data_IF_483613671389
#
_entry.id   IF_483613671389
#
_cell.length_a   1.000
_cell.length_b   1.000
_cell.length_c   1.000
_cell.angle_alpha   90.00
_cell.angle_beta   90.00
_cell.angle_gamma   90.00
#
_symmetry.space_group_name_H-M   'P 1'
#
loop_
_entity.id
_entity.type
_entity.pdbx_description
1 polymer ?
#
# COMPACT_ATOMS: atom_id res chain seq x y z
N UNK A 1 39.62 37.67 -14.68
CA UNK A 1 38.32 38.07 -14.53
C UNK A 1 36.81 37.49 -14.56
N UNK A 2 36.93 36.24 -14.32
CA UNK A 2 35.77 35.17 -14.66
C UNK A 2 35.62 34.07 -13.54
N UNK A 3 35.14 34.53 -12.50
CA UNK A 3 34.27 33.83 -11.39
C UNK A 3 33.37 34.00 -10.98
N UNK A 4 32.29 35.28 -11.18
CA UNK A 4 31.49 36.12 -9.98
C UNK A 4 30.01 34.88 -11.24
N UNK A 5 30.23 34.42 -12.37
CA UNK A 5 28.82 33.86 -12.82
C UNK A 5 28.51 32.54 -12.11
N UNK A 6 29.26 31.55 -11.27
CA UNK A 6 28.69 30.65 -10.95
C UNK A 6 27.69 30.33 -9.76
N UNK A 7 27.44 31.65 -8.90
CA UNK A 7 27.13 32.02 -7.55
C UNK A 7 25.66 32.09 -8.45
N UNK A 8 25.18 32.68 -9.13
CA UNK A 8 23.24 32.86 -9.13
C UNK A 8 22.94 31.83 -10.31
N UNK A 9 23.92 30.95 -10.51
CA UNK A 9 23.09 29.95 -11.50
C UNK A 9 22.97 28.67 -10.04
N UNK A 10 23.81 28.71 -9.31
CA UNK A 10 23.35 27.33 -8.21
C UNK A 10 22.06 28.18 -7.25
N UNK A 11 21.87 29.65 -6.98
CA UNK A 11 20.58 30.32 -6.65
C UNK A 11 19.31 30.30 -7.23
N UNK A 12 19.59 30.27 -8.63
CA UNK A 12 18.39 30.39 -9.37
C UNK A 12 17.64 28.40 -10.00
N UNK A 13 19.04 27.85 -9.76
CA UNK A 13 18.27 26.46 -9.38
C UNK A 13 17.77 25.90 -8.18
N UNK A 14 18.33 26.40 -7.11
CA UNK A 14 17.48 26.58 -6.01
C UNK A 14 16.32 27.04 -5.83
N UNK A 15 16.60 28.09 -6.52
CA UNK A 15 14.48 28.32 -6.43
C UNK A 15 13.37 27.55 -7.21
N UNK A 16 14.03 26.72 -8.08
CA UNK A 16 12.72 25.62 -8.92
C UNK A 16 13.25 24.58 -8.14
N UNK A 17 13.84 24.05 -7.15
CA UNK A 17 13.68 22.85 -6.40
C UNK A 17 12.77 22.43 -5.34
N UNK A 18 12.77 23.43 -4.46
CA UNK A 18 11.26 23.11 -3.84
C UNK A 18 10.95 24.53 -3.40
N UNK A 19 9.32 25.14 -3.60
CA UNK A 19 8.82 26.00 -2.82
C UNK A 19 9.03 26.50 -1.23
N UNK A 20 9.43 27.67 -0.87
CA UNK A 20 9.83 28.27 -0.01
C UNK A 20 8.59 27.47 1.23
N UNK A 21 7.28 27.46 1.09
CA UNK A 21 6.42 27.04 1.85
C UNK A 21 6.59 25.33 1.79
N UNK A 22 7.25 24.65 1.05
CA UNK A 22 7.57 23.29 1.67
C UNK A 22 8.96 23.06 2.42
N UNK A 23 9.92 23.89 2.52
CA UNK A 23 11.33 24.48 3.09
C UNK A 23 10.76 24.49 4.41
N UNK A 24 10.00 25.17 4.45
CA UNK A 24 9.44 25.70 5.89
C UNK A 24 8.46 24.78 6.93
N UNK A 25 7.78 24.02 6.19
CA UNK A 25 6.76 22.59 6.27
C UNK A 25 7.73 21.51 6.78
N UNK A 26 9.29 21.20 6.28
CA UNK A 26 9.71 20.03 5.95
C UNK A 26 10.76 20.19 7.74
N UNK A 27 11.17 21.80 7.97
CA UNK A 27 12.37 22.01 8.72
C UNK A 27 12.52 21.61 9.71
N UNK A 28 11.12 21.40 10.68
CA UNK A 28 11.32 20.94 12.23
C UNK A 28 11.15 19.35 12.15
N UNK A 29 10.79 18.42 10.70
CA UNK A 29 10.95 17.24 10.74
C UNK A 29 12.84 16.71 10.29
N UNK A 30 13.27 17.57 9.68
CA UNK A 30 14.46 18.02 9.41
C UNK A 30 15.95 17.90 10.65
N UNK A 31 14.71 19.08 10.88
CA UNK A 31 15.67 19.06 12.72
C UNK A 31 15.06 17.85 13.69
N UNK A 32 14.28 16.94 13.60
CA UNK A 32 13.94 15.66 14.04
C UNK A 32 14.86 14.40 13.92
N UNK A 33 14.96 14.40 12.49
CA UNK A 33 15.92 13.48 11.72
C UNK A 33 17.51 13.45 12.60
N UNK A 34 17.61 14.94 12.62
CA UNK A 34 19.37 15.19 13.13
C UNK A 34 19.25 14.89 14.49
N UNK A 35 18.65 15.02 15.23
CA UNK A 35 18.19 15.23 17.05
C UNK A 35 18.39 13.38 16.81
N UNK A 36 17.43 12.72 16.04
CA UNK A 36 17.55 10.69 16.10
C UNK A 36 18.78 10.27 15.56
N UNK A 37 19.39 11.13 14.79
CA UNK A 37 19.98 10.39 13.98
C UNK A 37 21.48 10.55 16.00
N UNK A 38 21.39 11.19 16.31
CA UNK A 38 22.36 11.20 17.84
C UNK A 38 22.20 9.64 18.37
N UNK A 39 20.98 9.18 18.33
CA UNK A 39 20.58 8.34 19.26
C UNK A 39 20.44 6.92 18.60
N UNK A 40 20.11 5.77 19.64
CA UNK A 40 20.37 4.41 19.48
C UNK A 40 19.48 3.51 18.43
N UNK A 41 19.62 2.61 18.25
CA UNK A 41 18.63 2.04 17.36
C UNK A 41 16.87 2.19 17.19
N UNK A 42 16.45 2.39 18.57
CA UNK A 42 15.35 3.14 17.85
C UNK A 42 15.05 4.44 17.40
N UNK A 43 16.11 5.07 17.25
CA UNK A 43 16.02 6.54 16.39
C UNK A 43 15.80 6.39 14.89
N UNK A 44 16.62 4.91 14.45
CA UNK A 44 16.72 5.04 12.96
C UNK A 44 15.19 3.97 12.20
N UNK A 45 14.19 3.57 12.89
CA UNK A 45 12.93 3.24 12.65
C UNK A 45 11.95 4.57 12.37
N UNK A 46 12.35 5.57 13.24
CA UNK A 46 11.87 7.08 13.21
C UNK A 46 12.10 7.81 12.35
N UNK A 47 13.80 7.67 12.19
CA UNK A 47 14.00 8.72 11.33
C UNK A 47 13.22 7.87 9.82
N UNK A 48 13.42 6.34 9.45
CA UNK A 48 12.83 6.39 8.42
C UNK A 48 11.41 6.15 8.24
N UNK A 49 10.22 6.29 9.33
CA UNK A 49 8.65 6.99 9.30
C UNK A 49 9.27 8.75 9.08
N UNK A 50 9.94 9.10 9.39
CA UNK A 50 9.75 10.61 9.08
C UNK A 50 10.00 10.84 7.55
N UNK A 51 11.16 9.68 6.78
CA UNK A 51 11.67 10.09 5.69
C UNK A 51 10.17 9.21 4.52
N UNK A 52 9.60 8.54 4.96
CA UNK A 52 8.58 8.18 4.16
C UNK A 52 7.52 9.15 4.05
N UNK A 53 7.18 9.73 5.27
CA UNK A 53 5.83 10.81 5.05
C UNK A 53 6.68 12.29 4.16
N UNK A 54 7.45 12.46 4.55
CA UNK A 54 8.41 13.49 3.83
C UNK A 54 8.48 13.13 2.24
N UNK A 55 8.77 11.62 1.92
CA UNK A 55 8.78 11.26 0.85
C UNK A 55 7.55 11.50 -0.18
N UNK A 56 6.59 11.10 0.58
CA UNK A 56 5.15 11.29 0.32
C UNK A 56 4.50 12.22 -0.17
N UNK A 57 5.10 13.60 0.63
CA UNK A 57 4.89 14.94 0.61
C UNK A 57 5.31 15.24 -0.75
N UNK A 58 6.30 14.78 -1.37
CA UNK A 58 7.04 15.41 -2.40
C UNK A 58 7.20 14.56 -3.65
N UNK A 59 6.95 15.86 -4.52
CA UNK A 59 6.71 15.42 -5.94
C UNK A 59 8.05 14.54 -6.87
N UNK A 60 7.68 13.67 -7.92
CA UNK A 60 8.91 12.75 -8.19
C UNK A 60 10.01 13.83 -9.32
N UNK A 61 11.17 13.11 -8.57
CA UNK A 61 11.96 14.00 -8.93
C UNK A 61 12.47 15.12 -7.98
N UNK A 62 11.74 15.50 -6.99
CA UNK A 62 12.47 16.33 -5.97
C UNK A 62 12.50 15.83 -4.97
N UNK A 63 12.40 14.74 -4.35
CA UNK A 63 13.10 13.71 -3.25
C UNK A 63 14.63 13.84 -3.70
N UNK A 64 15.10 13.07 -4.72
CA UNK A 64 16.76 13.18 -4.59
C UNK A 64 17.25 14.28 -4.38
N UNK A 65 17.02 15.21 -4.93
CA UNK A 65 17.87 16.74 -4.54
C UNK A 65 17.31 17.37 -3.71
N UNK A 66 16.25 17.11 -2.90
CA UNK A 66 15.76 17.25 -1.21
C UNK A 66 16.46 17.20 -0.28
N UNK A 67 17.20 15.26 -0.83
CA UNK A 67 18.06 14.47 0.14
C UNK A 67 19.43 15.45 0.27
N UNK A 68 19.60 15.10 -0.96
CA UNK A 68 21.23 15.68 -1.12
C UNK A 68 21.51 17.45 -0.55
N UNK A 69 20.59 18.28 -0.75
CA UNK A 69 20.63 19.65 0.10
C UNK A 69 20.66 19.33 1.39
N UNK A 70 19.15 19.03 1.82
CA UNK A 70 18.97 18.80 3.56
C UNK A 70 19.37 17.84 4.15
N UNK A 71 19.74 16.82 4.01
CA UNK A 71 20.32 15.51 4.44
C UNK A 71 21.53 14.89 4.04
N UNK A 72 22.54 15.98 3.75
CA UNK A 72 23.65 15.78 3.40
C UNK A 72 24.83 14.75 3.91
N UNK A 73 24.41 14.54 5.36
CA UNK A 73 25.20 13.47 6.06
C UNK A 73 25.12 12.06 5.65
N UNK A 74 23.74 11.76 5.06
CA UNK A 74 23.03 10.63 4.63
C UNK A 74 23.30 10.04 3.38
N UNK A 75 23.80 9.10 3.40
CA UNK A 75 23.54 8.49 1.66
C UNK A 75 22.98 7.91 1.07
N UNK A 76 22.21 8.23 -0.01
CA UNK A 76 21.12 7.75 -0.74
C UNK A 76 20.44 5.73 -0.13
N UNK A 77 21.23 5.23 -0.20
CA UNK A 77 21.52 3.74 -0.07
C UNK A 77 20.94 3.71 1.73
N UNK A 78 22.01 4.40 2.58
CA UNK A 78 21.54 4.83 4.08
C UNK A 78 19.77 5.42 4.40
N UNK A 79 19.35 5.83 3.60
CA UNK A 79 18.13 6.68 3.74
C UNK A 79 17.40 5.28 3.35
N UNK A 80 17.56 4.45 1.81
CA UNK A 80 16.75 3.71 1.59
C UNK A 80 16.42 2.68 2.73
N UNK A 81 17.65 2.15 3.13
CA UNK A 81 17.77 1.14 4.74
C UNK A 81 16.80 1.46 5.39
N UNK A 82 16.90 3.28 5.76
CA UNK A 82 16.18 3.37 7.51
C UNK A 82 14.62 3.48 6.78
N UNK A 83 14.01 3.59 5.59
CA UNK A 83 12.53 3.68 5.11
C UNK A 83 12.36 1.96 4.82
N UNK A 84 13.09 1.17 4.44
CA UNK A 84 13.21 -0.18 4.69
C UNK A 84 12.76 -0.51 5.59
N UNK A 85 13.74 -0.31 6.69
CA UNK A 85 13.29 -1.00 8.19
C UNK A 85 12.45 -0.67 9.00
N UNK A 86 11.48 0.93 8.61
CA UNK A 86 10.29 1.43 9.01
C UNK A 86 9.18 0.80 8.51
N UNK A 87 9.06 0.56 7.00
CA UNK A 87 7.85 -0.27 6.23
C UNK A 87 8.01 -1.67 7.16
N UNK A 88 9.32 -2.56 7.08
CA UNK A 88 9.43 -4.03 7.41
C UNK A 88 8.56 -3.96 9.21
N UNK A 89 9.13 -2.97 9.81
CA UNK A 89 8.64 -2.95 11.22
C UNK A 89 7.68 -2.57 11.49
N UNK A 90 6.57 -1.75 10.31
CA UNK A 90 5.16 -1.56 10.64
C UNK A 90 4.28 -2.49 10.10
N UNK A 91 4.77 -3.11 9.26
CA UNK A 91 3.80 -4.15 8.53
C UNK A 91 3.91 -5.59 9.09
N UNK A 92 4.95 -5.64 10.36
CA UNK A 92 4.73 -6.74 11.13
C UNK A 92 4.00 -6.21 13.03
N UNK A 93 4.02 -5.13 13.05
CA UNK A 93 3.75 -4.51 14.42
C UNK A 93 4.87 -4.75 14.87
N UNK A 94 6.03 -4.60 14.19
CA UNK A 94 7.17 -4.43 15.69
C UNK A 94 7.73 -3.35 16.72
N UNK A 95 7.49 -2.94 17.25
CA UNK A 95 7.77 -2.12 18.23
C UNK A 95 9.38 -1.86 18.89
N UNK A 96 9.76 -2.28 19.34
CA UNK A 96 10.88 -2.65 19.92
C UNK A 96 11.84 -3.29 19.06
N UNK A 97 13.24 -3.07 19.04
CA UNK A 97 14.50 -3.53 18.77
C UNK A 97 15.88 -3.25 19.10
N UNK A 98 15.75 -3.29 20.53
CA UNK A 98 16.61 -3.01 21.35
C UNK A 98 17.79 -4.78 21.09
N UNK A 99 17.20 -5.71 21.32
CA UNK A 99 18.14 -7.18 20.88
C UNK A 99 18.24 -7.23 19.49
N UNK A 100 18.55 -6.22 18.59
CA UNK A 100 18.71 -6.49 17.19
C UNK A 100 19.31 -5.56 16.89
N UNK A 101 20.35 -5.98 16.32
CA UNK A 101 22.16 -4.55 15.99
C UNK A 101 21.19 -4.28 14.21
N UNK A 102 21.23 -3.16 13.58
CA UNK A 102 21.47 -2.34 12.41
C UNK A 102 21.14 -3.36 11.36
N UNK A 103 22.81 -3.23 11.47
CA UNK A 103 22.85 -4.95 10.78
C UNK A 103 22.18 -5.65 10.26
N UNK A 104 21.40 -6.25 11.48
CA UNK A 104 20.41 -7.46 11.37
C UNK A 104 19.21 -7.29 11.01
N UNK A 105 18.36 -5.72 11.06
CA UNK A 105 17.80 -5.56 10.91
C UNK A 105 17.83 -4.81 9.20
N UNK A 106 18.38 -4.17 8.89
CA UNK A 106 18.87 -4.27 7.30
C UNK A 106 18.65 -5.41 6.62
N UNK A 107 19.05 -6.65 7.01
CA UNK A 107 19.28 -8.20 6.36
C UNK A 107 18.51 -8.51 6.18
N UNK A 108 17.06 -8.65 7.71
CA UNK A 108 16.05 -9.35 7.48
C UNK A 108 14.75 -8.42 6.81
N UNK A 109 15.27 -6.96 6.63
CA UNK A 109 14.29 -6.30 5.95
C UNK A 109 14.02 -6.30 4.21
N UNK A 110 14.88 -7.34 4.28
CA UNK A 110 15.12 -7.52 2.41
C UNK A 110 13.89 -8.72 1.62
N UNK A 111 13.94 -8.57 0.68
CA UNK A 111 12.98 -9.60 0.12
C UNK A 111 12.92 -10.97 0.11
N UNK A 112 14.13 -10.97 0.03
CA UNK A 112 14.85 -12.40 -0.50
C UNK A 112 14.54 -13.63 0.66
N UNK A 113 14.40 -13.43 1.90
CA UNK A 113 13.94 -13.88 3.51
C UNK A 113 12.46 -14.14 3.45
N UNK A 114 12.36 -15.69 3.68
CA UNK A 114 11.06 -16.20 3.95
C UNK A 114 10.27 -15.70 5.20
N UNK A 115 9.39 -15.84 5.67
CA UNK A 115 8.77 -15.36 6.86
C UNK A 115 8.88 -16.18 7.61
N UNK A 116 9.21 -17.14 7.73
CA UNK A 116 9.78 -18.59 8.65
C UNK A 116 11.30 -18.10 8.86
N UNK A 117 12.38 -17.87 8.25
CA UNK A 117 13.60 -17.75 8.26
C UNK A 117 13.33 -15.81 9.33
N UNK A 118 12.41 -14.85 9.28
CA UNK A 118 12.37 -13.94 9.58
C UNK A 118 11.48 -13.86 11.04
N UNK A 119 10.28 -14.94 11.47
CA UNK A 119 10.10 -15.25 12.37
C UNK A 119 11.14 -16.02 13.66
N UNK A 120 12.02 -16.62 12.69
CA UNK A 120 12.83 -17.84 13.63
C UNK A 120 13.72 -16.71 14.07
N UNK A 121 14.12 -15.39 13.89
CA UNK A 121 15.54 -14.35 13.57
C UNK A 121 14.28 -13.76 14.90
N UNK A 122 13.11 -13.39 14.72
CA UNK A 122 12.36 -12.46 15.84
C UNK A 122 12.34 -13.21 17.03
N UNK A 123 11.86 -14.69 16.89
CA UNK A 123 11.77 -15.25 17.96
C UNK A 123 13.20 -15.72 19.20
N UNK A 124 14.64 -15.69 17.85
CA UNK A 124 15.40 -15.73 18.94
C UNK A 124 16.00 -14.11 19.41
N UNK A 125 15.19 -12.92 18.78
CA UNK A 125 15.92 -11.85 19.13
C UNK A 125 14.86 -11.38 20.47
N UNK A 126 13.67 -12.03 20.89
CA UNK A 126 12.59 -12.13 22.13
C UNK A 126 13.81 -12.85 23.22
N UNK A 127 14.40 -13.51 22.88
CA UNK A 127 15.19 -14.34 24.13
C UNK A 127 16.29 -13.11 24.88
N UNK A 128 16.70 -12.64 23.69
CA UNK A 128 17.81 -11.28 24.42
C UNK A 128 18.27 -10.50 22.77
N UNK A 129 19.37 -10.50 23.96
CA UNK A 129 20.48 -9.59 21.97
C UNK A 129 20.99 -10.25 21.57
N UNK A 130 20.42 -10.90 20.14
CA UNK A 130 21.68 -11.35 18.84
C UNK A 130 22.46 -10.89 18.42
N UNK A 131 23.86 -11.53 18.37
CA UNK A 131 24.50 -10.52 17.69
C UNK A 131 24.76 -10.85 15.91
N UNK A 132 25.36 -10.10 15.32
CA UNK A 132 24.60 -9.72 13.93
C UNK A 132 24.98 -11.35 13.04
N UNK A 133 26.61 -12.10 13.23
CA UNK A 133 26.68 -13.19 12.98
C UNK A 133 25.50 -14.20 13.01
N UNK A 134 25.32 -14.23 14.26
CA UNK A 134 23.86 -15.40 14.62
C UNK A 134 23.10 -15.25 13.84
N UNK A 135 22.23 -13.71 13.67
CA UNK A 135 21.48 -13.72 12.29
C UNK A 135 21.40 -13.91 11.29
N UNK A 136 22.66 -13.71 10.55
CA UNK A 136 22.70 -14.19 9.29
C UNK A 136 23.19 -15.73 9.30
N UNK A 137 22.83 -16.56 10.21
CA UNK A 137 23.12 -17.92 9.97
C UNK A 137 21.75 -18.30 10.34
N UNK A 138 20.91 -17.60 11.12
CA UNK A 138 19.33 -17.93 11.14
C UNK A 138 18.69 -18.23 9.43
N UNK A 139 19.26 -16.95 8.98
CA UNK A 139 18.33 -16.09 7.74
C UNK A 139 19.59 -17.10 6.29
N UNK A 140 20.46 -18.15 7.08
CA UNK A 140 21.01 -18.46 5.59
C UNK A 140 20.28 -20.33 5.53
N UNK A 141 19.84 -21.02 6.88
CA UNK A 141 18.96 -21.70 6.99
C UNK A 141 18.05 -22.06 5.59
N UNK A 142 18.18 -23.36 5.09
CA UNK A 142 17.78 -23.47 3.69
C UNK A 142 16.18 -23.86 4.29
N UNK A 143 15.21 -23.20 3.10
CA UNK A 143 14.06 -23.76 3.60
C UNK A 143 14.06 -25.48 3.90
N UNK A 144 13.21 -25.83 5.29
CA UNK A 144 12.80 -27.15 5.45
C UNK A 144 12.27 -27.59 4.17
N UNK A 145 13.06 -28.70 3.33
CA UNK A 145 12.49 -29.31 2.24
C UNK A 145 10.48 -29.85 2.56
N UNK A 146 10.21 -29.15 2.11
CA UNK A 146 8.83 -29.48 1.99
C UNK A 146 8.68 -31.24 1.97
N UNK A 147 8.11 -31.49 3.35
CA UNK A 147 8.04 -33.15 3.56
C UNK A 147 7.36 -33.53 2.28
N UNK A 148 7.77 -34.98 2.08
CA UNK A 148 7.31 -35.43 0.58
C UNK A 148 5.64 -35.63 0.83
N UNK A 149 4.90 -35.13 0.19
CA UNK A 149 3.62 -34.80 -0.01
C UNK A 149 3.25 -36.07 0.02
N UNK A 150 2.17 -36.68 1.53
CA UNK A 150 1.55 -37.84 1.55
C UNK A 150 1.28 -38.43 0.28
N UNK A 151 1.66 -39.29 0.02
CA UNK A 151 0.78 -39.86 -1.69
C UNK A 151 -0.46 -39.77 -1.43
N UNK A 152 -1.14 -39.27 -2.52
CA UNK A 152 -2.11 -39.00 -2.50
C UNK A 152 -3.10 -40.50 -2.24
N UNK A 153 -3.43 -40.97 -1.31
CA UNK A 153 -4.38 -42.37 -1.59
C UNK A 153 -5.10 -42.02 -2.97
N UNK A 154 -5.49 -42.93 -3.54
CA UNK A 154 -6.08 -42.71 -4.69
C UNK A 154 -7.28 -41.81 -4.29
N UNK A 155 -7.13 -41.09 -5.24
CA UNK A 155 -9.07 -39.67 -5.22
C UNK A 155 -10.24 -41.13 -5.75
N UNK A 156 -10.99 -40.97 -4.71
CA UNK A 156 -12.20 -41.79 -5.02
C UNK A 156 -12.63 -41.36 -6.12
N UNK A 157 -12.82 -42.04 -7.24
CA UNK A 157 -13.54 -42.24 -8.52
C UNK A 157 -15.02 -40.48 -8.57
N UNK A 158 -14.25 -39.91 -9.42
CA UNK A 158 -15.08 -38.10 -9.23
C UNK A 158 -16.45 -38.56 -9.36
N UNK A 159 -16.96 -38.47 -8.02
CA UNK A 159 -18.62 -38.32 -8.25
C UNK A 159 -18.81 -37.18 -9.26
N UNK A 160 -19.89 -37.31 -10.16
CA UNK A 160 -19.96 -36.58 -10.94
C UNK A 160 -20.50 -35.11 -10.41
N UNK A 161 -19.58 -34.18 -11.41
CA UNK A 161 -19.41 -32.62 -10.85
C UNK A 161 -20.83 -32.36 -11.00
N UNK A 162 -21.82 -31.51 -9.83
CA UNK A 162 -22.74 -30.58 -10.04
C UNK A 162 -22.46 -29.57 -11.06
N UNK A 163 -22.77 -29.77 -12.36
CA UNK A 163 -22.22 -28.42 -13.69
C UNK A 163 -23.50 -27.26 -13.55
N UNK A 164 -23.95 -26.91 -11.74
CA UNK A 164 -24.06 -25.73 -11.98
C UNK A 164 -23.25 -24.61 -11.45
N UNK A 165 -23.15 -24.02 -12.32
CA UNK A 165 -22.74 -22.69 -12.27
C UNK A 165 -23.42 -21.94 -10.84
N UNK A 166 -22.84 -21.64 -9.88
CA UNK A 166 -23.77 -20.89 -8.94
C UNK A 166 -24.08 -20.25 -9.06
N UNK A 167 -25.74 -20.11 -9.52
CA UNK A 167 -26.21 -18.92 -9.74
C UNK A 167 -26.69 -18.16 -8.46
N UNK A 168 -25.97 -17.09 -8.65
CA UNK A 168 -26.48 -16.45 -7.30
C UNK A 168 -27.71 -15.71 -7.44
N UNK A 169 -28.80 -16.27 -6.50
CA UNK A 169 -30.10 -16.19 -6.52
C UNK A 169 -30.07 -14.35 -5.72
N UNK A 170 -31.73 -13.89 -5.52
CA UNK A 170 -31.64 -12.15 -5.66
C UNK A 170 -31.17 -11.92 -4.16
N UNK A 171 -31.67 -12.75 -3.40
CA UNK A 171 -31.37 -13.12 -1.86
C UNK A 171 -29.84 -12.96 -1.30
N UNK A 172 -29.15 -13.76 -2.36
CA UNK A 172 -27.78 -14.08 -1.30
C UNK A 172 -26.83 -12.43 -2.51
N UNK A 173 -27.68 -11.78 -3.22
CA UNK A 173 -26.74 -10.64 -3.45
C UNK A 173 -27.08 -9.49 -2.55
N UNK A 174 -28.71 -9.51 -1.86
CA UNK A 174 -29.14 -8.86 -0.71
C UNK A 174 -28.19 -9.16 0.87
N UNK A 175 -27.59 -10.40 1.16
CA UNK A 175 -26.56 -10.48 1.95
C UNK A 175 -25.26 -10.06 1.61
N UNK A 176 -24.96 -9.97 0.86
CA UNK A 176 -23.59 -9.59 0.12
C UNK A 176 -23.43 -8.06 0.13
N UNK A 177 -24.68 -7.33 -0.15
CA UNK A 177 -25.11 -5.96 0.03
C UNK A 177 -25.02 -5.87 1.51
N UNK A 178 -25.82 -5.95 1.96
CA UNK A 178 -25.71 -5.62 3.47
C UNK A 178 -24.47 -6.00 4.77
N UNK A 179 -23.88 -7.07 4.22
CA UNK A 179 -22.19 -7.53 4.54
C UNK A 179 -21.07 -6.09 4.33
N UNK A 180 -21.31 -6.24 3.06
CA UNK A 180 -20.16 -4.58 2.66
C UNK A 180 -20.87 -3.44 2.89
N UNK A 181 -21.97 -3.11 3.16
CA UNK A 181 -22.60 -1.72 3.61
C UNK A 181 -22.22 -2.26 5.26
N UNK A 182 -21.91 -3.18 6.12
CA UNK A 182 -21.57 -3.42 7.50
C UNK A 182 -20.00 -2.94 7.57
N UNK A 183 -18.98 -3.84 6.44
CA UNK A 183 -17.66 -3.60 6.68
C UNK A 183 -17.45 -2.39 6.47
N UNK A 184 -18.21 -1.61 5.48
CA UNK A 184 -17.84 0.05 4.89
C UNK A 184 -17.98 1.26 6.35
N UNK A 185 -19.18 0.74 7.06
CA UNK A 185 -18.87 1.86 8.32
C UNK A 185 -18.40 1.15 9.19
N UNK A 186 -18.05 -0.22 9.57
CA UNK A 186 -17.20 -0.74 10.11
C UNK A 186 -15.87 0.07 10.16
N UNK A 187 -15.56 0.82 8.78
CA UNK A 187 -13.66 1.27 8.74
C UNK A 187 -14.09 2.50 7.81
N UNK A 188 -13.94 3.55 8.26
CA UNK A 188 -14.31 5.17 7.72
C UNK A 188 -13.17 4.94 6.71
N UNK A 189 -12.02 4.83 6.56
CA UNK A 189 -10.66 4.67 6.32
C UNK A 189 -11.08 4.06 4.36
N UNK A 190 -11.84 2.67 4.56
CA UNK A 190 -12.06 1.89 3.03
C UNK A 190 -13.17 2.77 2.78
N UNK A 191 -14.27 3.56 3.44
CA UNK A 191 -15.17 4.54 2.79
C UNK A 191 -14.72 5.48 1.95
N UNK A 192 -14.05 6.13 2.14
CA UNK A 192 -13.47 7.28 2.05
C UNK A 192 -12.62 6.83 0.47
N UNK A 193 -11.92 5.87 0.58
CA UNK A 193 -11.51 5.38 -0.75
C UNK A 193 -12.71 4.72 -1.79
N UNK A 194 -13.19 3.78 -0.99
CA UNK A 194 -14.12 3.48 -1.91
C UNK A 194 -14.90 4.73 -2.57
N UNK A 195 -15.40 6.06 -2.07
CA UNK A 195 -16.23 7.03 -2.16
C UNK A 195 -15.30 7.49 -3.57
N UNK A 196 -14.10 8.02 -3.47
CA UNK A 196 -12.57 8.83 -4.14
C UNK A 196 -12.50 7.58 -5.19
N UNK A 197 -12.52 6.58 -5.07
CA UNK A 197 -12.77 5.59 -6.70
C UNK A 197 -13.46 5.83 -7.61
N UNK A 198 -14.80 5.67 -6.44
CA UNK A 198 -15.76 6.51 -7.13
C UNK A 198 -16.10 7.18 -7.91
N UNK A 199 -15.69 8.81 -7.56
CA UNK A 199 -15.52 10.07 -7.68
C UNK A 199 -14.57 10.16 -8.90
N UNK A 200 -13.44 9.84 -8.92
CA UNK A 200 -12.48 9.47 -10.16
C UNK A 200 -13.10 8.37 -11.26
N UNK A 201 -13.65 7.53 -11.09
CA UNK A 201 -14.68 6.86 -12.18
C UNK A 201 -15.25 6.98 -12.49
N UNK A 202 -16.46 8.65 -12.38
CA UNK A 202 -17.33 9.10 -12.52
C UNK A 202 -18.75 7.82 -12.33
N UNK A 203 -18.59 7.24 -11.65
CA UNK A 203 -19.51 5.85 -11.13
C UNK A 203 -20.35 6.57 -10.21
N UNK A 204 -21.48 6.55 -9.87
CA UNK A 204 -21.91 6.69 -8.45
C UNK A 204 -22.99 5.10 -8.02
N UNK A 205 -22.47 5.41 -6.56
CA UNK A 205 -23.28 4.01 -5.77
C UNK A 205 -24.19 4.51 -4.70
N UNK A 206 -24.75 3.73 -5.05
CA UNK A 206 -26.03 4.31 -3.63
C UNK A 206 -26.45 3.00 -2.70
N UNK A 207 -26.49 2.95 -1.27
CA UNK A 207 -26.80 2.50 -0.17
C UNK A 207 -28.08 2.63 0.10
N UNK A 208 -29.15 1.88 -0.51
CA UNK A 208 -30.40 2.43 0.68
C UNK A 208 -31.08 1.54 1.55
N UNK A 209 -31.08 2.53 2.50
CA UNK A 209 -31.51 1.47 3.99
C UNK A 209 -33.02 1.51 4.15
N UNK A 210 -33.43 0.15 4.59
CA UNK A 210 -34.86 0.23 5.28
C UNK A 210 -35.89 1.06 5.39
N UNK A 211 -35.45 2.16 6.41
CA UNK A 211 -35.93 3.05 7.37
C UNK A 211 -36.01 3.94 6.96
N UNK A 212 -35.61 4.59 5.37
CA UNK A 212 -35.85 5.75 5.23
C UNK A 212 -34.80 6.73 4.62
N UNK A 213 -34.68 7.93 4.00
CA UNK A 213 -33.87 8.39 3.32
C UNK A 213 -33.12 9.44 4.40
N UNK A 214 -31.24 8.81 4.34
CA UNK A 214 -30.16 9.42 4.83
C UNK A 214 -29.86 10.18 3.38
N UNK A 215 -29.99 11.30 3.37
CA UNK A 215 -29.43 12.50 2.41
C UNK A 215 -30.06 11.76 0.86
N UNK A 216 -30.65 12.96 0.34
CA UNK A 216 -31.42 12.44 -1.60
C UNK A 216 -30.05 13.65 -1.80
N UNK A 217 -29.46 12.54 -3.02
CA UNK A 217 -29.18 13.15 -4.49
C UNK A 217 -29.29 12.68 -5.25
N UNK A 218 -30.22 13.43 -6.18
CA UNK A 218 -31.21 12.36 -7.08
C UNK A 218 -30.31 11.84 -8.13
N UNK A 219 -31.22 11.05 -9.00
CA UNK A 219 -30.32 10.33 -10.02
C UNK A 219 -31.78 10.04 -10.90
N UNK A 220 -31.70 11.09 -11.80
CA UNK A 220 -33.03 11.00 -13.16
C UNK A 220 -32.12 10.73 -14.40
N UNK A 221 -32.48 9.94 -15.22
CA UNK A 221 -31.13 9.62 -16.28
C UNK A 221 -30.85 8.44 -16.48
N UNK A 222 -31.38 7.43 -16.27
CA UNK A 222 -31.45 6.04 -16.98
C UNK A 222 -32.02 5.80 -17.98
N UNK A 223 -33.13 7.07 -18.42
CA UNK A 223 -33.41 6.57 -19.85
C UNK A 223 -34.03 8.17 -21.11
N UNK A 224 -32.59 8.22 -21.15
CA UNK A 224 -32.37 9.12 -22.10
C UNK A 224 -32.06 8.96 -23.66
N UNK A 225 -32.84 8.67 -24.86
CA UNK A 225 -32.77 8.32 -25.61
C UNK A 225 -31.43 8.28 -26.58
N UNK A 226 -30.87 7.08 -26.69
CA UNK A 226 -29.70 6.55 -27.19
C UNK A 226 -29.12 7.84 -28.18
N UNK A 227 -28.11 8.44 -27.75
CA UNK A 227 -27.46 9.93 -28.38
C UNK A 227 -26.46 9.09 -29.54
N UNK A 228 -26.61 8.46 -30.74
CA UNK A 228 -25.89 8.10 -32.14
C UNK A 228 -24.62 8.21 -32.22
N UNK A 229 -24.59 9.79 -31.46
CA UNK A 229 -23.01 9.73 -31.90
C UNK A 229 -22.21 9.96 -30.38
N UNK A 230 -22.40 9.40 -29.27
CA UNK A 230 -21.82 8.23 -28.66
C UNK A 230 -20.27 7.32 -29.29
N UNK A 231 -19.63 7.38 -28.28
CA UNK A 231 -18.28 6.52 -28.74
C UNK A 231 -18.87 5.56 -28.77
N UNK A 232 -18.27 4.16 -29.38
CA UNK A 232 -18.79 2.88 -29.34
C UNK A 232 -17.94 2.46 -27.60
N UNK A 233 -19.61 2.03 -27.35
CA UNK A 233 -18.96 1.16 -26.06
C UNK A 233 -17.87 -0.24 -26.31
N UNK A 234 -16.99 0.06 -25.27
CA UNK A 234 -15.68 -1.08 -25.70
C UNK A 234 -16.39 -2.52 -25.52
N UNK A 235 -15.85 -3.44 -26.50
CA UNK A 235 -16.20 -4.61 -26.36
C UNK A 235 -16.45 -5.65 -25.22
N UNK A 236 -15.94 -5.84 -24.03
CA UNK A 236 -16.05 -6.38 -22.79
C UNK A 236 -17.35 -6.01 -22.21
N UNK A 237 -18.37 -4.92 -22.75
CA UNK A 237 -19.62 -4.37 -22.12
C UNK A 237 -20.87 -5.49 -22.66
N UNK A 238 -20.74 -6.51 -23.93
CA UNK A 238 -22.11 -7.22 -24.48
C UNK A 238 -22.23 -7.98 -23.50
N UNK A 239 -23.16 -7.85 -22.17
CA UNK A 239 -23.95 -8.19 -21.59
C UNK A 239 -24.84 -9.54 -22.23
N UNK A 240 -25.26 -10.60 -22.22
CA UNK A 240 -26.12 -11.08 -22.84
C UNK A 240 -27.73 -10.76 -22.57
N UNK A 241 -28.29 -10.07 -23.47
CA UNK A 241 -29.49 -10.10 -23.58
C UNK A 241 -30.01 -10.99 -24.57
N UNK A 242 -31.02 -11.82 -24.14
CA UNK A 242 -32.02 -12.77 -24.26
C UNK A 242 -32.97 -12.06 -24.83
N UNK A 243 -33.34 -12.12 -25.65
CA UNK A 243 -34.67 -11.54 -26.26
C UNK A 243 -36.24 -11.93 -25.57
N UNK A 244 -37.04 -11.23 -25.35
CA UNK A 244 -38.31 -11.68 -25.27
C UNK A 244 -39.06 -11.31 -25.65
N UNK A 245 -39.81 -12.25 -26.15
CA UNK A 245 -40.76 -12.49 -27.31
C UNK A 245 -41.83 -10.94 -27.55
N UNK A 246 -42.69 -10.71 -28.57
CA UNK A 246 -43.41 -9.36 -28.37
C UNK A 246 -44.30 -10.09 -28.63
N UNK A 247 -45.87 -9.76 -27.68
CA UNK A 247 -46.83 -10.00 -27.52
C UNK A 247 -47.62 -8.94 -28.62
N UNK A 248 -48.09 -10.07 -29.47
CA UNK A 248 -48.77 -8.89 -30.74
C UNK A 248 -50.24 -8.56 -29.92
N UNK A 249 -51.06 -7.53 -30.58
CA UNK A 249 -52.34 -6.90 -30.30
C UNK A 249 -53.16 -7.44 -31.20
#
# INVERSE_FOLDING_TARGET
>A
MRIRRNRNYRAAKKAKLLSDKWREKLSPKVAEIHLLLGRESKGRVEIGEILIDIKAGLHDGQWLEWLKEELRVLSIPTVENYMRIAHFCAGRGIVDFTNLPLSSLIDLSRKQNTHEQIEAALAEAEKGPVPHKRMKELLKRPKPKPEPEPERKPEPEPEPKPSGKPVMTKDDIGVLRDLLRQHLMDNPDLYEKVMTAVKERGVRLQLVGKSGPLNILEIDELLAPFDPASPPVPDWVKAQGQSVPAYAA
#
